data_IF_960086270814
#
_entry.id   IF_960086270814
#
_cell.length_a   1.000
_cell.length_b   1.000
_cell.length_c   1.000
_cell.angle_alpha   90.00
_cell.angle_beta   90.00
_cell.angle_gamma   90.00
#
_symmetry.space_group_name_H-M   'P 1'
#
loop_
_entity.id
_entity.type
_entity.pdbx_description
1 polymer ?
#
# COMPACT_ATOMS: atom_id res chain seq x y z
N UNK A 1 13.94 -5.95 -23.97
CA UNK A 1 12.86 -5.41 -24.90
C UNK A 1 13.21 -3.94 -23.29
N UNK A 2 12.12 -3.13 -24.35
CA UNK A 2 11.92 -1.98 -22.93
C UNK A 2 10.58 -2.14 -22.56
N UNK A 3 9.94 -1.90 -21.73
CA UNK A 3 8.37 -1.73 -21.00
C UNK A 3 8.40 -0.09 -21.27
N UNK A 4 7.20 -0.47 -22.33
CA UNK A 4 6.16 1.24 -22.61
C UNK A 4 5.58 1.55 -20.76
N UNK A 5 5.34 2.47 -20.29
CA UNK A 5 4.78 3.08 -19.40
C UNK A 5 3.61 2.46 -19.47
N UNK A 6 2.87 2.08 -20.64
CA UNK A 6 1.26 1.93 -20.77
C UNK A 6 1.26 0.31 -20.61
N UNK A 7 1.98 -0.50 -20.39
CA UNK A 7 2.63 -1.67 -20.52
C UNK A 7 2.48 -2.05 -18.55
N UNK A 8 3.01 -1.13 -17.73
CA UNK A 8 3.37 -1.00 -16.25
C UNK A 8 1.86 -1.76 -15.82
N UNK A 9 0.57 -0.88 -16.70
CA UNK A 9 -0.24 -0.80 -15.83
C UNK A 9 -1.04 -2.48 -15.92
N UNK A 10 -0.74 -2.89 -16.75
CA UNK A 10 -1.33 -4.67 -17.64
C UNK A 10 -0.29 -5.31 -16.71
N UNK A 11 0.70 -5.33 -16.44
CA UNK A 11 1.46 -6.14 -15.51
C UNK A 11 1.30 -5.87 -13.90
N UNK A 12 0.74 -4.98 -13.56
CA UNK A 12 0.59 -4.70 -11.85
C UNK A 12 -0.63 -5.24 -12.08
N UNK A 13 -1.72 -5.28 -12.51
CA UNK A 13 -2.89 -5.55 -12.49
C UNK A 13 -3.22 -7.42 -12.84
N UNK A 14 -2.19 -8.00 -13.76
CA UNK A 14 -2.26 -9.39 -14.07
C UNK A 14 -1.68 -9.58 -12.68
N UNK A 15 -0.36 -9.28 -12.25
CA UNK A 15 0.34 -9.34 -10.93
C UNK A 15 -0.43 -9.46 -9.74
N UNK A 16 -1.67 -8.40 -9.95
CA UNK A 16 -2.67 -8.49 -8.20
C UNK A 16 -3.66 -9.58 -8.91
N UNK A 17 -4.21 -10.42 -9.85
CA UNK A 17 -5.05 -11.43 -10.25
C UNK A 17 -4.30 -12.54 -9.52
N UNK A 18 -3.20 -12.68 -9.85
CA UNK A 18 -2.51 -13.76 -9.21
C UNK A 18 -2.16 -13.95 -7.73
N UNK A 19 -1.44 -12.65 -7.15
CA UNK A 19 -1.53 -12.17 -5.95
C UNK A 19 -2.35 -11.35 -5.24
N UNK A 20 -2.99 -11.29 -4.53
CA UNK A 20 -3.35 -10.07 -3.59
C UNK A 20 -2.47 -9.29 -3.05
N UNK A 21 -1.49 -9.16 -2.99
CA UNK A 21 -0.62 -8.15 -2.72
C UNK A 21 0.65 -8.19 -3.45
N UNK A 22 0.81 -7.04 -3.63
CA UNK A 22 2.28 -7.24 -5.33
C UNK A 22 3.02 -5.81 -5.16
N UNK A 23 4.39 -6.46 -4.57
CA UNK A 23 5.47 -5.31 -5.08
C UNK A 23 5.80 -4.64 -6.21
N UNK A 24 5.94 -3.64 -6.51
CA UNK A 24 5.95 -2.83 -7.85
C UNK A 24 7.31 -3.01 -8.04
N UNK A 25 8.35 -2.78 -7.52
CA UNK A 25 9.90 -3.19 -8.00
C UNK A 25 9.88 -4.79 -8.48
N UNK A 26 9.63 -5.34 -7.35
CA UNK A 26 9.43 -6.73 -7.63
C UNK A 26 9.17 -7.25 -8.99
N UNK A 27 7.58 -7.21 -8.87
CA UNK A 27 6.88 -6.98 -10.52
C UNK A 27 7.53 -5.97 -12.05
N UNK A 28 8.23 -5.08 -11.68
CA UNK A 28 9.13 -4.60 -12.45
C UNK A 28 10.48 -5.45 -12.79
N UNK A 29 10.89 -5.86 -11.97
CA UNK A 29 12.57 -6.89 -12.57
C UNK A 29 11.81 -8.27 -12.43
N UNK A 30 11.10 -8.76 -12.03
CA UNK A 30 10.26 -10.13 -12.61
C UNK A 30 10.15 -9.88 -14.79
N UNK A 31 9.57 -8.92 -14.57
CA UNK A 31 9.26 -8.61 -16.25
C UNK A 31 9.97 -8.27 -17.14
N UNK A 32 11.33 -7.33 -16.49
CA UNK A 32 12.30 -6.87 -16.93
C UNK A 32 13.75 -7.90 -17.24
N UNK A 33 13.49 -9.05 -16.39
CA UNK A 33 14.67 -9.81 -16.29
C UNK A 33 16.00 -9.28 -16.04
N UNK A 34 15.85 -7.72 -15.37
CA UNK A 34 17.32 -6.86 -14.54
C UNK A 34 16.55 -5.86 -13.60
N UNK A 35 17.72 -5.43 -13.00
CA UNK A 35 16.90 -4.03 -11.95
C UNK A 35 16.70 -2.95 -12.45
N UNK A 36 15.37 -2.33 -11.99
CA UNK A 36 15.01 -1.61 -12.92
C UNK A 36 15.73 -0.34 -12.66
N UNK A 37 15.70 1.17 -13.70
CA UNK A 37 16.43 1.99 -13.45
C UNK A 37 15.35 3.36 -12.34
N UNK A 38 15.93 3.86 -11.94
CA UNK A 38 14.70 4.88 -11.14
C UNK A 38 13.68 5.54 -12.00
N UNK A 39 14.12 6.21 -13.41
CA UNK A 39 12.85 6.74 -14.15
C UNK A 39 11.62 5.36 -14.36
N UNK A 40 12.16 4.39 -14.31
CA UNK A 40 10.64 3.17 -14.72
C UNK A 40 10.19 3.05 -13.29
N UNK A 41 11.02 2.78 -12.25
CA UNK A 41 9.99 2.78 -10.82
C UNK A 41 9.08 4.23 -10.83
N UNK A 42 10.01 5.34 -11.02
CA UNK A 42 8.87 6.82 -10.92
C UNK A 42 7.71 6.36 -12.04
N UNK A 43 7.89 5.79 -13.28
CA UNK A 43 6.48 5.30 -13.75
C UNK A 43 5.54 4.34 -13.78
N UNK A 44 6.26 3.43 -12.91
CA UNK A 44 5.41 2.45 -12.37
C UNK A 44 5.11 3.14 -11.21
N UNK A 45 5.54 4.04 -9.89
CA UNK A 45 4.67 4.77 -8.91
C UNK A 45 3.32 5.60 -9.60
N UNK A 46 3.86 5.96 -10.91
CA UNK A 46 2.65 6.71 -11.19
C UNK A 46 1.45 6.12 -11.77
N UNK A 47 1.91 4.87 -12.58
CA UNK A 47 0.72 3.75 -12.95
C UNK A 47 -0.32 3.58 -11.26
N UNK A 48 0.82 2.98 -10.60
CA UNK A 48 0.33 2.49 -9.58
C UNK A 48 -0.80 3.63 -8.27
N UNK A 49 -0.53 4.57 -8.05
CA UNK A 49 -1.18 5.34 -7.98
C UNK A 49 -2.41 5.80 -8.94
N UNK A 50 -2.26 5.74 -10.21
CA UNK A 50 -3.84 5.84 -10.74
C UNK A 50 -4.45 4.62 -10.75
N UNK A 51 -3.72 3.31 -10.28
CA UNK A 51 -4.55 2.07 -10.22
C UNK A 51 -5.44 2.37 -8.94
N UNK A 52 -4.76 2.94 -7.71
CA UNK A 52 -5.55 3.29 -6.75
C UNK A 52 -5.97 4.27 -6.19
N UNK A 53 -6.36 5.14 -7.44
CA UNK A 53 -7.63 6.42 -7.47
C UNK A 53 -8.51 5.87 -8.16
N UNK A 54 -8.85 4.90 -8.89
CA UNK A 54 -9.45 4.34 -10.21
C UNK A 54 -9.93 3.10 -9.09
N UNK A 55 -9.32 3.21 -7.86
CA UNK A 55 -10.17 2.46 -6.81
C UNK A 55 -9.85 0.54 -7.50
N UNK A 56 -9.03 0.55 -8.37
CA UNK A 56 -8.92 -0.59 -8.40
C UNK A 56 -7.72 -1.73 -7.44
N UNK A 57 -6.97 -1.16 -6.16
CA UNK A 57 -6.70 -1.49 -5.53
C UNK A 57 -5.70 -0.66 -4.70
N UNK A 58 -5.44 -0.62 -3.29
CA UNK A 58 -4.78 0.21 -2.43
C UNK A 58 -3.45 0.00 -2.66
N UNK A 59 -2.69 1.16 -2.45
CA UNK A 59 -1.23 1.94 -3.04
C UNK A 59 -0.50 2.00 -0.96
N UNK A 60 -0.03 0.76 -0.32
CA UNK A 60 0.48 1.16 0.24
C UNK A 60 2.02 0.66 0.63
N UNK A 61 2.21 1.53 1.66
CA UNK A 61 4.11 0.95 1.85
C UNK A 61 4.44 0.60 3.22
N UNK A 62 4.53 -1.16 2.56
CA UNK A 62 5.02 -1.92 3.75
C UNK A 62 6.53 -2.09 3.46
N UNK A 63 6.65 -2.67 5.26
CA UNK A 63 8.44 -3.31 5.39
C UNK A 63 8.43 -4.92 4.50
N UNK A 64 9.39 -5.64 4.27
CA UNK A 64 9.30 -6.73 3.84
C UNK A 64 8.41 -7.35 4.47
N UNK A 65 8.88 -8.02 6.11
CA UNK A 65 8.08 -9.20 6.87
C UNK A 65 6.31 -8.59 6.38
N UNK A 66 6.25 -7.19 6.78
CA UNK A 66 4.47 -6.86 6.57
C UNK A 66 4.09 -7.33 5.45
N UNK A 67 4.85 -7.58 4.42
CA UNK A 67 3.65 -7.58 2.89
C UNK A 67 3.86 -9.16 2.21
N UNK A 68 3.94 -10.08 3.40
CA UNK A 68 3.69 -11.46 3.73
C UNK A 68 5.04 -12.50 2.56
N UNK A 69 5.47 -13.25 3.38
CA UNK A 69 6.73 -13.96 2.50
C UNK A 69 6.57 -14.30 1.30
N UNK A 70 5.04 -14.33 0.15
CA UNK A 70 4.48 -14.45 -0.97
C UNK A 70 5.26 -12.63 -1.53
N UNK A 71 4.91 -11.78 -1.09
CA UNK A 71 5.15 -10.46 -1.58
C UNK A 71 6.51 -9.84 -1.38
N UNK A 72 7.52 -10.39 -0.91
CA UNK A 72 9.03 -10.06 -0.43
C UNK A 72 9.53 -10.99 -1.53
N UNK A 73 10.51 -10.24 -1.57
CA UNK A 73 12.18 -10.32 -2.35
C UNK A 73 13.30 -9.98 -2.08
N UNK A 74 14.18 -10.22 -1.79
CA UNK A 74 15.30 -9.62 -1.38
C UNK A 74 16.17 -8.53 -2.52
N UNK A 75 15.59 -7.39 -2.80
CA UNK A 75 16.40 -6.46 -3.52
C UNK A 75 18.14 -6.21 -3.00
N UNK A 76 18.96 -7.06 -4.16
CA UNK A 76 20.20 -6.90 -3.76
C UNK A 76 21.20 -6.11 -2.54
N UNK A 77 21.45 -7.14 -1.43
CA UNK A 77 22.77 -6.48 -0.81
C UNK A 77 22.57 -5.12 0.03
N UNK A 78 21.80 -4.67 0.06
CA UNK A 78 21.21 -3.19 0.66
C UNK A 78 19.73 -2.26 0.89
N UNK A 79 18.77 -3.48 0.73
CA UNK A 79 17.31 -3.10 0.59
C UNK A 79 16.63 -3.72 2.16
N UNK A 80 17.19 -4.28 2.90
CA UNK A 80 16.44 -5.59 3.26
C UNK A 80 15.28 -4.98 4.86
N UNK A 81 15.74 -3.89 4.93
CA UNK A 81 14.88 -2.93 6.10
C UNK A 81 14.26 -1.63 5.55
N UNK A 82 13.83 -1.59 4.39
CA UNK A 82 13.27 -0.14 3.91
C UNK A 82 11.81 -0.62 3.59
N UNK A 83 11.10 -0.09 3.98
CA UNK A 83 9.43 -0.07 3.53
C UNK A 83 9.48 0.81 1.89
N UNK A 84 8.78 -0.29 1.05
CA UNK A 84 8.75 -0.12 -0.52
C UNK A 84 6.83 -0.29 -0.61
N UNK A 85 6.96 0.24 -1.89
CA UNK A 85 5.48 0.72 -2.77
C UNK A 85 5.03 -1.02 -3.05
N UNK A 86 3.91 -1.12 -2.34
CA UNK A 86 2.76 -2.46 -2.77
C UNK A 86 1.19 -1.67 -3.45
N UNK A 87 0.84 -2.47 -4.38
CA UNK A 87 -0.44 -2.65 -4.67
C UNK A 87 -0.73 -3.61 -3.84
N UNK A 88 -2.27 -3.47 -3.36
CA UNK A 88 -2.68 -4.42 -2.39
C UNK A 88 -4.36 -4.73 -2.96
N UNK A 89 -4.86 -5.54 -2.93
CA UNK A 89 -6.41 -5.82 -2.74
C UNK A 89 -6.80 -6.94 -1.26
N UNK A 90 -5.69 -7.14 -0.67
CA UNK A 90 -6.02 -7.89 0.58
C UNK A 90 -6.45 -6.82 1.92
N UNK A 91 -7.36 -7.18 2.14
CA UNK A 91 -8.55 -6.30 3.11
C UNK A 91 -7.80 -6.39 4.35
N UNK A 92 -7.27 -7.44 5.14
CA UNK A 92 -6.32 -8.08 6.42
C UNK A 92 -5.11 -7.35 6.28
N UNK A 93 -4.66 -7.53 5.09
CA UNK A 93 -3.12 -6.20 5.39
C UNK A 93 -3.32 -4.65 5.15
N UNK A 94 -5.00 -4.58 4.69
CA UNK A 94 -5.12 -3.23 4.99
C UNK A 94 -5.62 -2.42 6.13
N UNK A 95 -6.25 -3.50 6.93
CA UNK A 95 -7.10 -3.63 8.18
C UNK A 95 -6.17 -3.56 9.16
N UNK A 96 -5.03 -4.58 9.26
CA UNK A 96 -3.97 -4.47 10.67
C UNK A 96 -3.15 -3.43 10.15
N UNK A 97 -2.38 -2.79 8.86
CA UNK A 97 -1.82 -1.58 8.56
C UNK A 97 -2.17 -0.59 8.07
N UNK A 98 -3.62 0.11 8.89
CA UNK A 98 -4.20 1.24 8.08
C UNK A 98 -3.36 2.64 7.67
N UNK A 99 -2.16 2.58 8.99
CA UNK A 99 -1.40 3.65 8.89
C UNK A 99 -0.13 3.72 7.73
N UNK A 100 -0.23 2.97 7.41
CA UNK A 100 0.71 2.49 6.04
C UNK A 100 0.69 2.45 4.74
N UNK A 101 -1.19 2.95 4.85
CA UNK A 101 -1.97 2.86 3.22
C UNK A 101 -1.71 4.47 2.88
N UNK A 102 -1.14 4.53 1.73
CA UNK A 102 -0.72 5.65 0.86
C UNK A 102 -1.66 6.21 0.32
N UNK A 103 -2.40 5.90 -0.60
CA UNK A 103 -3.71 6.16 -1.25
C UNK A 103 -4.57 4.94 -1.29
N UNK A 104 -5.61 5.34 -1.15
CA UNK A 104 -6.78 4.84 -1.50
C UNK A 104 -8.23 5.52 -1.80
N UNK A 105 -9.34 5.24 -2.84
CA UNK A 105 -10.12 5.73 -3.24
C UNK A 105 -11.47 5.48 -2.35
N UNK A 106 -12.76 6.42 -3.11
CA UNK A 106 -13.88 5.97 -1.53
C UNK A 106 -14.42 4.82 -1.36
N UNK A 107 -14.07 3.62 -2.65
CA UNK A 107 -14.69 2.77 -2.05
C UNK A 107 -13.57 1.65 -1.43
N UNK A 108 -12.66 2.27 -0.90
CA UNK A 108 -11.82 1.34 -0.12
C UNK A 108 -11.62 2.43 1.21
N UNK A 109 -12.43 3.17 1.50
CA UNK A 109 -12.46 3.89 2.85
C UNK A 109 -13.01 3.23 3.91
N UNK A 110 -14.44 2.64 4.17
CA UNK A 110 -14.47 1.37 4.63
C UNK A 110 -13.92 0.18 5.48
N UNK A 111 -13.05 0.01 4.80
CA UNK A 111 -11.92 -1.47 4.84
C UNK A 111 -11.10 -0.31 5.54
N UNK A 112 -10.64 1.21 5.16
CA UNK A 112 -9.66 1.29 5.69
C UNK A 112 -9.70 1.76 7.33
N UNK A 113 -10.97 2.78 7.22
CA UNK A 113 -11.76 3.19 8.45
C UNK A 113 -11.52 1.70 9.55
N UNK A 114 -12.47 0.71 9.23
CA UNK A 114 -12.44 -0.24 9.77
C UNK A 114 -11.20 -0.76 11.07
N UNK A 115 -9.90 -1.59 9.68
CA UNK A 115 -8.21 -0.74 10.30
C UNK A 115 -8.35 -0.11 11.20
N UNK A 116 -8.46 1.24 10.66
CA UNK A 116 -8.18 2.20 12.40
C UNK A 116 -8.93 2.07 13.37
N UNK A 117 -10.40 1.85 13.19
CA UNK A 117 -11.00 1.23 13.81
C UNK A 117 -10.30 0.34 15.43
N UNK A 118 -10.23 -0.78 14.90
CA UNK A 118 -9.56 -2.07 15.53
C UNK A 118 -8.21 -1.50 16.08
N UNK A 119 -7.52 -0.77 15.11
CA UNK A 119 -6.23 -0.03 16.13
C UNK A 119 -6.97 0.82 17.14
N UNK A 120 -7.56 1.43 17.32
CA UNK A 120 -8.02 1.77 18.36
C UNK A 120 -8.70 1.58 19.98
N UNK A 121 -9.21 0.25 18.92
CA UNK A 121 -9.88 -0.70 20.10
C UNK A 121 -8.78 -1.55 20.73
N UNK A 122 -7.58 -1.54 20.10
CA UNK A 122 -6.51 -2.41 20.55
C UNK A 122 -5.68 -1.37 21.42
N UNK A 123 -5.38 -0.19 20.86
CA UNK A 123 -4.75 0.89 21.81
C UNK A 123 -5.19 0.73 23.59
N UNK A 124 -6.93 1.26 23.17
CA UNK A 124 -7.66 1.41 24.66
C UNK A 124 -7.51 0.41 25.41
N UNK A 125 -7.82 -0.95 24.69
CA UNK A 125 -7.55 -2.41 25.35
C UNK A 125 -6.13 -2.93 26.09
N UNK A 126 -5.17 -2.10 25.62
CA UNK A 126 -3.70 -2.58 25.94
C UNK A 126 -2.83 -1.40 27.19
N UNK A 127 -2.72 -1.73 28.21
CA UNK A 127 -2.31 -0.45 28.91
C UNK A 127 -0.81 0.11 28.44
N UNK A 128 -0.49 -1.30 27.69
CA UNK A 128 0.71 -0.36 27.75
C UNK A 128 0.97 0.23 26.15
N UNK A 129 0.34 -0.34 25.41
CA UNK A 129 -0.28 0.62 23.85
C UNK A 129 -0.58 2.42 24.30
N UNK A 130 -1.49 1.96 24.90
CA UNK A 130 -2.51 3.33 25.23
C UNK A 130 -1.03 3.83 26.58
N UNK A 131 -0.06 3.43 26.68
CA UNK A 131 1.16 4.68 27.61
C UNK A 131 1.67 5.09 26.60
N UNK A 132 1.72 3.94 25.69
CA UNK A 132 3.09 4.89 24.24
C UNK A 132 2.37 5.57 23.16
N UNK A 133 1.10 5.42 23.12
CA UNK A 133 0.48 6.69 22.08
C UNK A 133 -0.63 7.33 22.57
N UNK A 134 -0.36 8.00 23.68
CA UNK A 134 -0.85 8.75 23.96
C UNK A 134 -1.95 10.05 23.41
N UNK A 135 -3.37 9.81 23.54
CA UNK A 135 -3.91 10.56 22.81
C UNK A 135 -4.55 10.28 20.93
N UNK A 136 -3.95 8.71 20.49
CA UNK A 136 -3.58 8.59 19.28
C UNK A 136 -5.51 8.12 19.25
N UNK A 137 -6.06 8.61 17.69
CA UNK A 137 -7.35 8.87 17.73
C UNK A 137 -7.42 8.29 15.97
N UNK A 138 -8.75 7.16 15.90
CA UNK A 138 -8.60 6.80 14.58
C UNK A 138 -9.54 8.16 14.11
N UNK A 139 -8.61 8.61 12.92
CA UNK A 139 -9.56 9.72 12.15
C UNK A 139 -10.21 9.23 10.80
N UNK A 140 -11.68 8.21 10.90
CA UNK A 140 -12.33 8.29 9.51
C UNK A 140 -11.90 9.27 8.24
N UNK A 141 -11.40 8.46 7.18
CA UNK A 141 -10.66 9.10 6.06
C UNK A 141 -12.56 9.75 4.96
N UNK A 142 -13.21 8.83 5.25
CA UNK A 142 -14.57 9.99 4.61
C UNK A 142 -14.76 10.90 5.31
N UNK A 143 -14.25 11.52 6.59
CA UNK A 143 -14.98 12.20 7.20
C UNK A 143 -13.71 12.99 7.23
N UNK A 144 -12.47 12.93 7.32
CA UNK A 144 -11.29 13.66 6.51
C UNK A 144 -11.53 14.21 5.40
N UNK A 145 -11.67 13.72 4.45
CA UNK A 145 -12.17 14.22 2.70
C UNK A 145 -13.52 15.18 2.65
N UNK A 146 -14.53 15.05 3.31
CA UNK A 146 -15.28 15.35 4.05
C UNK A 146 -15.06 17.00 4.29
N UNK A 147 -14.25 17.07 5.18
CA UNK A 147 -14.00 18.66 6.20
C UNK A 147 -12.56 18.82 4.71
N UNK A 148 -11.69 18.45 4.20
CA UNK A 148 -10.99 19.15 3.24
C UNK A 148 -11.69 19.46 2.09
N UNK A 149 -13.18 18.81 1.41
CA UNK A 149 -13.71 19.30 0.50
C UNK A 149 -14.64 20.80 1.05
N UNK A 150 -15.33 20.64 2.31
CA UNK A 150 -15.85 22.04 2.76
C UNK A 150 -14.53 23.03 3.69
N UNK A 151 -13.73 23.42 3.43
CA UNK A 151 -12.51 23.86 3.86
C UNK A 151 -12.17 24.71 2.82
N UNK A 152 -12.54 24.67 1.44
CA UNK A 152 -11.89 25.16 0.16
C UNK A 152 -13.04 25.80 -0.76
#
# INVERSE_FOLDING_TARGET
MTLMPENFRQTLMDALAGRETVSIRRTLVEVLERDPSKGEIAAADRVARRIAKDGEAVLISLLPDQAGAEAYVPAARRGENRASSYLTVNETVIKDLPCRVRLAADNWDAVVDEGMRLTQQKIESDPQLSALLPGWKAEPRAEARTRLATAG
#
